data_IF_448743723526
#
_entry.id   IF_448743723526
#
_cell.length_a   1.000
_cell.length_b   1.000
_cell.length_c   1.000
_cell.angle_alpha   90.00
_cell.angle_beta   90.00
_cell.angle_gamma   90.00
#
_symmetry.space_group_name_H-M   'P 1'
#
loop_
_entity.id
_entity.type
_entity.pdbx_description
1 polymer ?
#
# COMPACT_ATOMS: atom_id res chain seq x y z
N UNK A 1 29.07 3.52 -6.61
CA UNK A 1 27.80 2.86 -6.22
C UNK A 1 27.97 1.61 -7.54
N UNK A 2 27.33 0.45 -6.82
CA UNK A 2 27.49 -0.61 -8.03
C UNK A 2 26.40 -0.25 -9.06
N UNK A 3 26.69 -1.60 -10.48
CA UNK A 3 25.81 -1.22 -11.48
C UNK A 3 24.49 -1.99 -10.88
N UNK A 4 24.65 -2.86 -9.73
CA UNK A 4 23.50 -3.45 -9.59
C UNK A 4 22.40 -2.42 -8.31
N UNK A 5 22.81 -1.91 -8.01
CA UNK A 5 22.74 -1.24 -7.17
C UNK A 5 21.56 0.07 -7.85
N UNK A 6 22.95 0.85 -8.95
CA UNK A 6 21.65 1.34 -9.87
C UNK A 6 20.55 1.03 -10.72
N UNK A 7 20.61 -0.29 -10.71
CA UNK A 7 19.72 -1.21 -11.56
C UNK A 7 18.76 -0.94 -10.79
N UNK A 8 18.66 -1.62 -9.38
CA UNK A 8 17.59 -1.59 -8.47
C UNK A 8 16.66 -0.75 -8.27
N UNK A 9 17.47 0.93 -8.07
CA UNK A 9 17.27 1.71 -7.44
C UNK A 9 16.52 2.59 -8.65
N UNK A 10 16.97 2.21 -10.15
CA UNK A 10 15.88 2.54 -11.15
C UNK A 10 14.89 1.98 -11.45
N UNK A 11 14.86 0.57 -10.99
CA UNK A 11 13.87 -0.39 -10.88
C UNK A 11 12.67 -0.10 -9.76
N UNK A 12 13.03 0.68 -8.75
CA UNK A 12 12.42 1.24 -7.89
C UNK A 12 11.56 1.82 -7.67
N UNK A 13 12.67 3.44 -8.40
CA UNK A 13 11.59 4.51 -9.04
C UNK A 13 10.27 4.25 -10.22
N UNK A 14 10.69 3.31 -11.43
CA UNK A 14 9.35 3.18 -12.08
C UNK A 14 8.55 2.40 -11.91
N UNK A 15 8.74 1.39 -10.74
CA UNK A 15 7.61 1.22 -9.76
C UNK A 15 6.65 2.26 -8.79
N UNK A 16 7.48 3.02 -8.25
CA UNK A 16 6.82 4.01 -8.07
C UNK A 16 6.07 5.13 -8.58
N UNK A 17 6.37 5.34 -9.73
CA UNK A 17 5.63 6.23 -11.08
C UNK A 17 4.86 4.70 -11.23
N UNK A 18 4.34 3.85 -11.78
CA UNK A 18 4.11 3.25 -12.14
C UNK A 18 2.49 3.13 -10.68
N UNK A 19 2.57 3.34 -9.49
CA UNK A 19 1.59 3.40 -8.19
C UNK A 19 1.85 5.43 -8.06
N UNK A 20 1.41 5.51 -9.01
CA UNK A 20 1.01 7.48 -9.05
C UNK A 20 2.16 7.87 -8.19
N UNK A 21 3.47 7.26 -8.17
CA UNK A 21 4.26 8.38 -7.26
C UNK A 21 3.86 8.66 -5.41
N UNK A 22 2.96 7.88 -5.00
CA UNK A 22 1.93 7.63 -3.99
C UNK A 22 2.54 6.56 -2.95
N UNK A 23 3.10 5.53 -3.14
CA UNK A 23 3.58 4.16 -2.75
C UNK A 23 4.78 4.51 -2.20
N UNK A 24 4.92 4.00 -1.53
CA UNK A 24 6.74 3.48 -0.86
C UNK A 24 6.89 2.11 -2.01
N UNK A 25 8.02 2.16 -2.12
CA UNK A 25 8.70 1.35 -3.49
C UNK A 25 8.84 -0.16 -2.35
N UNK A 26 9.47 0.19 -1.27
CA UNK A 26 9.45 -1.08 -0.67
C UNK A 26 8.71 -1.69 -0.41
N UNK A 27 7.49 -0.97 0.37
CA UNK A 27 5.67 -1.65 0.54
C UNK A 27 5.63 -2.53 -1.07
N UNK A 28 5.68 -1.99 -1.75
CA UNK A 28 4.96 -2.40 -3.18
C UNK A 28 5.77 -3.79 -3.38
N UNK A 29 7.48 -3.49 -3.41
CA UNK A 29 7.57 -4.97 -3.92
C UNK A 29 7.74 -6.10 -3.06
N UNK A 30 7.87 -5.44 -1.65
CA UNK A 30 7.59 -6.71 -0.77
C UNK A 30 5.92 -7.60 -1.00
N UNK A 31 4.89 -6.72 -1.54
CA UNK A 31 3.78 -7.50 -1.97
C UNK A 31 3.96 -8.14 -3.27
N UNK A 32 4.65 -7.51 -3.95
CA UNK A 32 5.35 -8.65 -5.16
C UNK A 32 5.52 -10.07 -5.07
N UNK A 33 6.55 -9.79 -4.55
CA UNK A 33 7.29 -11.14 -3.95
C UNK A 33 6.57 -11.78 -3.11
N UNK A 34 5.93 -11.73 -1.97
CA UNK A 34 5.12 -12.34 -1.88
C UNK A 34 3.42 -13.49 -2.02
N UNK A 35 3.07 -12.62 -3.48
CA UNK A 35 2.15 -12.95 -4.44
C UNK A 35 2.42 -13.74 -4.60
N UNK A 36 4.39 -13.63 -5.13
CA UNK A 36 4.90 -14.25 -6.13
C UNK A 36 5.22 -15.84 -5.43
N UNK A 37 5.77 -15.92 -4.12
CA UNK A 37 5.85 -17.05 -3.66
C UNK A 37 4.72 -17.98 -3.14
N UNK A 38 3.88 -17.07 -2.82
CA UNK A 38 2.40 -17.45 -2.25
C UNK A 38 1.11 -17.40 -3.10
N UNK A 39 1.09 -17.96 -3.89
CA UNK A 39 -0.26 -17.05 -5.49
C UNK A 39 -1.33 -17.69 -4.66
N UNK A 40 -1.63 -18.35 -3.69
CA UNK A 40 -3.05 -19.21 -3.48
C UNK A 40 -3.34 -17.77 -2.62
N UNK A 41 -2.83 -17.09 -1.82
CA UNK A 41 -3.26 -15.93 -0.64
C UNK A 41 -1.86 -14.69 -0.46
N UNK A 42 -3.50 -13.80 -0.74
CA UNK A 42 -3.06 -12.74 -0.38
C UNK A 42 -2.07 -12.21 1.10
N UNK A 43 -0.83 -11.36 1.04
CA UNK A 43 -0.21 -10.97 1.95
C UNK A 43 -0.84 -10.63 3.13
N UNK A 44 -0.89 -10.66 4.52
CA UNK A 44 -1.29 -9.40 5.21
C UNK A 44 -0.70 -8.08 5.19
N UNK A 45 -1.60 -6.96 5.11
CA UNK A 45 -1.00 -5.98 5.14
C UNK A 45 -0.81 -5.00 6.30
N UNK A 46 -0.22 -4.18 6.92
CA UNK A 46 -0.85 -3.35 7.67
C UNK A 46 -0.16 -1.96 7.18
N UNK A 47 -1.14 -0.92 6.52
CA UNK A 47 -1.02 0.43 5.88
C UNK A 47 -1.09 1.63 7.13
N UNK A 48 -0.41 2.40 6.39
CA UNK A 48 -0.88 3.77 6.98
C UNK A 48 -0.85 4.92 5.37
N UNK A 49 -1.91 5.21 5.43
CA UNK A 49 -2.48 5.91 4.48
C UNK A 49 -2.83 7.09 4.50
N UNK A 50 -1.89 8.51 3.96
CA UNK A 50 -2.17 9.61 4.38
C UNK A 50 -2.97 9.96 3.25
N UNK A 51 -3.75 11.27 3.81
CA UNK A 51 -4.75 11.51 2.91
C UNK A 51 -4.63 13.41 3.36
N UNK A 52 -5.33 13.81 2.07
CA UNK A 52 -5.23 15.50 2.12
C UNK A 52 -5.93 16.26 3.57
N UNK A 53 -6.78 15.46 3.88
CA UNK A 53 -7.66 15.98 5.30
C UNK A 53 -8.48 15.32 6.15
N UNK A 54 -8.46 15.77 6.89
CA UNK A 54 -9.20 14.95 8.05
C UNK A 54 -10.62 14.38 7.76
N UNK A 55 -11.46 14.94 7.05
CA UNK A 55 -12.87 14.96 6.65
C UNK A 55 -12.76 13.65 5.80
N UNK A 56 -11.63 14.30 4.83
CA UNK A 56 -11.20 12.71 3.74
C UNK A 56 -10.63 11.22 4.51
N UNK A 57 -10.46 11.98 5.49
CA UNK A 57 -9.59 10.77 6.34
C UNK A 57 -10.77 9.56 7.10
N UNK A 58 -11.69 10.24 7.80
CA UNK A 58 -13.12 9.92 8.50
C UNK A 58 -14.10 8.77 6.89
N UNK A 59 -13.80 9.62 6.08
CA UNK A 59 -15.38 9.34 4.91
C UNK A 59 -14.57 7.73 4.25
N UNK A 60 -12.68 8.18 4.42
CA UNK A 60 -12.11 6.56 3.60
C UNK A 60 -12.03 5.89 4.38
N UNK A 61 -12.04 5.94 5.88
CA UNK A 61 -12.03 4.67 7.04
C UNK A 61 -13.49 4.29 7.28
N UNK A 62 -14.64 4.72 6.37
CA UNK A 62 -15.92 3.95 6.58
C UNK A 62 -16.54 3.18 5.23
N UNK A 63 -16.00 3.73 4.26
CA UNK A 63 -15.81 3.33 2.69
C UNK A 63 -14.65 1.80 3.23
N UNK A 64 -13.22 1.64 3.57
CA UNK A 64 -12.46 1.20 3.65
C UNK A 64 -13.22 -0.14 4.43
N UNK A 65 -13.88 0.13 5.38
CA UNK A 65 -14.37 -1.14 6.39
C UNK A 65 -15.32 -1.41 6.24
N UNK A 66 -16.26 -0.87 5.03
CA UNK A 66 -17.73 -1.02 4.67
C UNK A 66 -17.40 -2.00 3.71
N UNK A 67 -16.54 -2.17 2.65
CA UNK A 67 -15.99 -2.40 1.05
C UNK A 67 -14.74 -3.55 1.08
N UNK A 68 -13.61 -3.15 1.49
CA UNK A 68 -12.80 -3.50 1.74
C UNK A 68 -11.84 -4.56 2.63
N UNK A 69 -13.14 -4.83 3.45
CA UNK A 69 -13.39 -5.82 4.83
C UNK A 69 -12.15 -5.49 5.87
N UNK A 70 -11.17 -4.01 5.12
CA UNK A 70 -10.21 -4.03 6.29
C UNK A 70 -10.89 -3.23 8.00
N UNK A 71 -9.92 -3.64 8.62
CA UNK A 71 -10.26 -3.09 9.82
C UNK A 71 -9.41 -1.85 10.15
N UNK A 72 -10.13 -0.68 9.88
CA UNK A 72 -9.56 0.89 9.56
C UNK A 72 -9.60 1.52 10.83
N UNK A 73 -8.52 2.32 11.48
CA UNK A 73 -8.59 3.31 12.34
C UNK A 73 -8.27 4.61 11.52
N UNK A 74 -8.76 5.62 12.08
CA UNK A 74 -8.47 7.31 11.60
C UNK A 74 -7.37 7.85 12.84
N UNK A 75 -6.29 8.91 12.37
CA UNK A 75 -6.19 9.94 13.53
C UNK A 75 -5.59 10.70 12.45
N UNK A 76 -6.38 12.15 12.28
CA UNK A 76 -6.38 13.42 11.77
C UNK A 76 -6.23 13.01 10.52
N UNK A 77 -5.29 13.28 9.38
CA UNK A 77 -5.42 13.22 7.81
C UNK A 77 -4.47 11.84 7.11
N UNK A 78 -4.58 10.64 8.88
CA UNK A 78 -3.58 9.50 8.56
C UNK A 78 -4.71 8.28 8.84
N UNK A 79 -4.72 7.33 8.10
CA UNK A 79 -5.81 5.93 8.01
C UNK A 79 -4.61 5.07 8.23
N UNK A 80 -4.67 4.31 9.75
CA UNK A 80 -4.36 3.08 9.94
C UNK A 80 -5.12 1.88 8.93
N UNK A 81 -4.84 0.79 8.37
CA UNK A 81 -5.26 -0.24 7.77
C UNK A 81 -4.71 -1.27 8.14
N UNK A 82 -4.99 -2.52 8.49
CA UNK A 82 -4.94 -3.93 8.58
C UNK A 82 -5.96 -4.99 7.65
N UNK A 83 -5.31 -5.62 6.99
CA UNK A 83 -5.72 -6.89 6.29
C UNK A 83 -5.12 -7.40 5.30
N UNK A 84 -5.58 -7.91 3.73
CA UNK A 84 -5.18 -8.76 3.02
C UNK A 84 -4.82 -7.77 2.40
N UNK A 85 -4.00 -7.63 1.12
CA UNK A 85 -3.90 -6.85 -0.24
C UNK A 85 -3.09 -7.87 -1.23
N UNK A 86 -3.26 -6.86 -2.36
CA UNK A 86 -2.38 -7.34 -3.74
C UNK A 86 -2.08 -5.94 -3.98
N UNK A 87 -0.82 -6.53 -5.27
CA UNK A 87 -0.05 -5.31 -5.50
C UNK A 87 -1.64 -4.27 -6.50
N UNK A 88 -2.44 -5.41 -7.35
CA UNK A 88 -3.95 -4.46 -7.81
C UNK A 88 -4.43 -3.30 -7.17
N UNK A 89 -4.73 -3.96 -5.90
CA UNK A 89 -5.41 -3.20 -4.64
C UNK A 89 -4.94 -2.03 -4.42
N UNK A 90 -3.42 -2.62 -4.35
CA UNK A 90 -2.50 -1.07 -3.89
C UNK A 90 -2.76 0.03 -5.23
N UNK A 91 -2.37 -0.53 -6.07
CA UNK A 91 -2.60 0.32 -7.06
C UNK A 91 -4.27 1.06 -7.40
N UNK A 92 -4.86 0.47 -7.07
CA UNK A 92 -6.08 1.12 -7.13
C UNK A 92 -6.25 1.84 -5.88
N UNK A 93 -5.58 1.66 -4.72
CA UNK A 93 -6.19 2.68 -3.35
C UNK A 93 -5.06 4.00 -4.05
N UNK A 94 -3.79 4.10 -4.45
CA UNK A 94 -2.84 5.20 -4.75
C UNK A 94 -3.65 5.87 -6.29
N UNK A 95 -4.57 5.42 -6.85
CA UNK A 95 -4.89 6.06 -7.90
C UNK A 95 -5.92 7.28 -7.33
N UNK A 96 -6.66 6.84 -6.21
CA UNK A 96 -7.33 7.86 -5.52
C UNK A 96 -6.92 9.22 -5.76
N UNK A 97 -7.80 10.34 -5.91
CA UNK A 97 -6.56 11.68 -6.34
C UNK A 97 -6.74 11.93 -4.30
N UNK A 98 -7.32 11.51 -3.63
CA UNK A 98 -7.34 12.43 -2.18
C UNK A 98 -6.37 11.69 -1.45
N UNK A 99 -5.85 10.68 -1.95
CA UNK A 99 -4.42 9.88 -1.21
C UNK A 99 -3.12 10.73 -1.67
N UNK A 100 -2.62 10.82 -0.42
CA UNK A 100 -0.95 11.71 -0.73
C UNK A 100 0.13 10.95 -0.72
N UNK A 101 0.21 9.60 0.55
CA UNK A 101 0.71 8.16 0.44
C UNK A 101 0.64 7.69 0.89
N UNK A 102 0.97 6.44 0.84
CA UNK A 102 1.06 5.05 1.26
C UNK A 102 2.25 4.36 2.06
N UNK A 103 2.36 3.77 2.80
CA UNK A 103 3.28 2.88 3.93
C UNK A 103 3.03 1.90 4.55
N UNK A 104 3.89 1.16 4.65
CA UNK A 104 3.60 0.04 5.52
C UNK A 104 4.02 -1.07 5.71
N UNK A 105 3.39 -2.33 6.28
CA UNK A 105 4.47 -3.49 6.59
C UNK A 105 3.15 -4.31 5.96
N UNK A 106 4.18 -5.48 5.65
CA UNK A 106 3.64 -6.94 4.93
C UNK A 106 4.17 -8.31 5.52
N UNK A 107 3.52 -8.91 5.69
CA UNK A 107 3.36 -10.60 6.31
C UNK A 107 3.11 -11.50 5.20
N UNK A 108 3.73 -13.11 5.57
CA UNK A 108 2.86 -14.28 4.51
C UNK A 108 1.40 -14.04 5.80
N UNK A 109 0.38 -14.66 4.62
CA UNK A 109 -0.74 -14.75 5.43
C UNK A 109 -0.93 -15.31 6.72
N UNK A 110 -0.25 -16.26 6.98
CA UNK A 110 -0.40 -17.43 7.76
C UNK A 110 0.43 -17.14 9.12
N UNK A 111 1.18 -16.14 9.44
CA UNK A 111 1.76 -15.71 10.57
C UNK A 111 1.17 -15.22 11.26
#
# INVERSE_FOLDING_TARGET
MSNIESSFDEYKAHLAHMLHDKVDADLAMKIMYLERKLPDVDPKAELDIKVKNDIIAQNLKNWLDAKLGFQASCHKNHITVAGRISIEKLAKLASYADIEWISGSVTPASY
#
